data_IF_046472309474
#
_entry.id   IF_046472309474
#
_cell.length_a   1.000
_cell.length_b   1.000
_cell.length_c   1.000
_cell.angle_alpha   90.00
_cell.angle_beta   90.00
_cell.angle_gamma   90.00
#
_symmetry.space_group_name_H-M   'P 1'
#
loop_
_entity.id
_entity.type
_entity.pdbx_description
1 polymer ?
#
# COMPACT_ATOMS: atom_id res chain seq x y z
N UNK A 1 15.85 0.68 -4.53
CA UNK A 1 16.32 0.12 -3.69
C UNK A 1 14.94 0.36 -2.37
N UNK A 2 14.09 -0.03 -1.95
CA UNK A 2 13.21 0.16 -0.75
C UNK A 2 14.05 -0.48 0.45
N UNK A 3 13.50 -0.48 1.92
CA UNK A 3 13.28 -0.71 2.68
C UNK A 3 11.65 -1.42 2.89
N UNK A 4 11.98 -2.42 3.57
CA UNK A 4 10.73 -2.95 4.21
C UNK A 4 10.89 -3.43 5.21
N UNK A 5 9.88 -3.54 6.50
CA UNK A 5 10.02 -4.21 7.77
C UNK A 5 8.54 -4.73 8.30
N UNK A 6 7.96 -5.79 8.63
CA UNK A 6 6.89 -6.52 9.19
C UNK A 6 6.66 -5.84 10.41
N UNK A 7 5.24 -5.23 10.56
CA UNK A 7 5.15 -5.08 12.22
C UNK A 7 3.73 -5.34 12.38
N UNK A 8 3.33 -4.76 13.53
CA UNK A 8 1.98 -5.19 13.72
C UNK A 8 1.11 -3.96 14.17
N UNK A 9 0.29 -3.87 13.49
CA UNK A 9 -0.96 -2.20 14.04
C UNK A 9 -2.01 -2.69 14.46
N UNK A 10 -2.04 -1.97 15.38
CA UNK A 10 -3.61 -2.56 15.93
C UNK A 10 -3.52 -4.56 16.04
N UNK A 11 -4.18 -5.03 15.91
CA UNK A 11 -5.17 -6.24 15.30
C UNK A 11 -4.25 -6.93 14.04
N UNK A 12 -4.07 -5.96 13.44
CA UNK A 12 -3.29 -6.66 12.31
C UNK A 12 -1.52 -6.70 11.86
N UNK A 13 -1.79 -7.83 11.07
CA UNK A 13 -0.18 -7.94 10.53
C UNK A 13 0.18 -7.21 9.29
N UNK A 14 0.82 -6.02 9.56
CA UNK A 14 1.15 -5.07 7.91
C UNK A 14 2.79 -5.03 7.54
N UNK A 15 3.41 -5.04 6.44
CA UNK A 15 4.16 -4.63 6.16
C UNK A 15 4.81 -3.28 5.38
N UNK A 16 5.48 -2.29 6.11
CA UNK A 16 5.97 -0.64 6.55
C UNK A 16 7.01 -1.04 5.26
N UNK A 17 6.57 -0.33 4.21
CA UNK A 17 7.81 0.01 3.20
C UNK A 17 8.17 1.57 2.99
N UNK A 18 9.17 1.96 3.13
CA UNK A 18 10.35 3.45 3.12
C UNK A 18 11.40 3.30 1.98
N UNK A 19 11.75 4.60 1.93
CA UNK A 19 12.78 4.41 1.47
C UNK A 19 12.59 4.08 -0.61
N UNK A 20 11.65 4.46 -0.56
CA UNK A 20 11.03 4.48 -2.51
C UNK A 20 11.02 5.61 -2.90
N UNK A 21 11.22 6.25 -4.18
CA UNK A 21 10.83 7.57 -4.82
C UNK A 21 9.50 8.03 -3.75
N UNK A 22 9.22 9.58 -4.57
CA UNK A 22 7.75 10.22 -4.42
C UNK A 22 7.10 9.11 -5.12
N UNK A 23 5.89 8.63 -4.23
CA UNK A 23 4.77 7.33 -4.37
C UNK A 23 4.10 8.38 -3.90
N UNK A 24 2.65 8.45 -4.24
CA UNK A 24 1.34 8.98 -3.85
C UNK A 24 0.39 8.10 -4.37
N UNK A 25 -0.69 7.64 -3.19
CA UNK A 25 -1.60 6.22 -3.29
C UNK A 25 -2.23 6.78 -4.42
N UNK A 26 -2.96 8.43 -4.08
CA UNK A 26 -3.91 9.18 -4.56
C UNK A 26 -3.39 9.07 -6.12
N UNK A 27 -2.27 9.02 -6.78
CA UNK A 27 -1.89 9.56 -8.09
C UNK A 27 -2.01 8.25 -8.77
N UNK A 28 -1.46 7.36 -7.67
CA UNK A 28 -1.87 6.00 -8.31
C UNK A 28 -3.39 5.57 -8.52
N UNK A 29 -3.61 5.53 -7.63
CA UNK A 29 -5.46 5.06 -7.54
C UNK A 29 -6.07 5.92 -8.56
N UNK A 30 -5.88 6.78 -8.79
CA UNK A 30 -6.96 7.93 -8.85
C UNK A 30 -6.79 8.62 -10.34
N UNK A 31 -5.64 8.53 -10.65
CA UNK A 31 -4.98 8.88 -12.55
C UNK A 31 -5.76 8.05 -13.61
N UNK A 32 -6.56 7.34 -13.27
CA UNK A 32 -7.47 6.55 -14.40
C UNK A 32 -6.83 4.92 -14.71
N UNK A 33 -5.82 4.66 -14.02
CA UNK A 33 -5.26 3.56 -14.32
C UNK A 33 -5.79 2.20 -13.38
N UNK A 34 -6.67 2.35 -12.47
CA UNK A 34 -6.83 1.64 -11.85
C UNK A 34 -8.35 1.38 -11.46
N UNK A 35 -9.48 0.66 -11.67
CA UNK A 35 -10.91 0.94 -11.77
C UNK A 35 -11.18 0.06 -10.16
N UNK A 36 -11.20 -1.10 -9.49
CA UNK A 36 -10.95 -1.87 -8.88
C UNK A 36 -10.56 -1.29 -7.59
N UNK A 37 -10.51 0.12 -6.93
CA UNK A 37 -10.58 0.54 -5.66
C UNK A 37 -11.65 1.23 -4.80
N UNK A 38 -11.12 1.46 -3.45
CA UNK A 38 -12.00 2.24 -2.86
C UNK A 38 -11.15 3.10 -1.74
N UNK A 39 -11.57 4.46 -1.41
CA UNK A 39 -10.52 5.20 -0.37
C UNK A 39 -11.13 4.46 0.71
N UNK A 40 -10.50 4.34 1.82
CA UNK A 40 -11.40 3.80 2.62
C UNK A 40 -11.34 4.60 4.40
N UNK A 41 -10.32 5.46 4.67
CA UNK A 41 -10.09 6.41 5.37
C UNK A 41 -9.25 7.47 4.67
N UNK A 42 -9.51 8.91 5.47
CA UNK A 42 -8.17 9.89 5.04
C UNK A 42 -8.74 10.74 6.17
N UNK A 43 -7.27 10.56 7.19
CA UNK A 43 -7.08 12.15 8.14
C UNK A 43 -5.78 12.60 7.72
N UNK A 44 -5.46 13.07 8.84
CA UNK A 44 -4.26 14.22 8.80
C UNK A 44 -2.90 13.34 8.63
N UNK A 45 -2.70 13.54 7.17
CA UNK A 45 -1.32 12.66 6.62
C UNK A 45 -1.54 11.49 6.42
N UNK A 46 -2.77 10.42 6.79
CA UNK A 46 -3.20 9.39 5.91
C UNK A 46 -4.03 8.77 5.29
N UNK A 47 -3.45 8.65 4.03
CA UNK A 47 -4.77 8.24 3.19
C UNK A 47 -4.63 6.33 3.24
N UNK A 48 -5.94 5.95 3.32
CA UNK A 48 -6.27 4.11 3.32
C UNK A 48 -6.68 4.07 1.53
N UNK A 49 -6.80 3.23 1.07
CA UNK A 49 -7.48 2.20 -0.21
C UNK A 49 -7.52 1.08 0.49
N UNK A 50 -8.67 0.04 0.44
CA UNK A 50 -8.76 -1.16 -0.18
C UNK A 50 -8.38 -1.46 -1.47
N UNK A 51 -8.15 -2.28 -2.28
CA UNK A 51 -8.03 -2.60 -4.02
C UNK A 51 -8.12 -3.96 -4.11
N UNK A 52 -8.73 -4.53 -5.49
CA UNK A 52 -8.38 -5.94 -5.49
C UNK A 52 -7.70 -6.08 -6.82
N UNK A 53 -6.61 -6.66 -6.26
CA UNK A 53 -5.78 -7.16 -7.58
C UNK A 53 -5.89 -9.01 -7.33
N UNK A 54 -6.14 -9.03 -9.05
CA UNK A 54 -6.58 -10.36 -9.27
C UNK A 54 -7.74 -10.86 -8.24
N UNK A 55 -7.23 -11.75 -7.46
CA UNK A 55 -8.32 -12.16 -6.40
C UNK A 55 -7.49 -12.35 -5.09
N UNK A 56 -6.63 -11.13 -4.95
CA UNK A 56 -6.39 -10.90 -3.62
C UNK A 56 -7.00 -9.48 -3.13
N UNK A 57 -7.34 -9.04 -2.18
CA UNK A 57 -8.20 -8.25 -1.54
C UNK A 57 -6.77 -7.43 -0.68
N UNK A 58 -6.21 -6.37 -1.05
CA UNK A 58 -5.06 -5.65 -0.35
C UNK A 58 -5.51 -4.21 0.43
N UNK A 59 -5.42 -4.00 1.51
CA UNK A 59 -5.41 -2.52 2.09
C UNK A 59 -3.71 -1.98 2.43
N UNK A 60 -4.33 -0.91 1.33
CA UNK A 60 -2.48 -0.24 1.85
C UNK A 60 -2.85 1.50 2.17
N UNK A 61 -2.33 2.04 3.35
CA UNK A 61 -2.28 2.83 3.74
C UNK A 61 -0.86 3.63 3.15
N UNK A 62 -1.21 5.07 3.21
CA UNK A 62 -0.31 5.81 2.91
C UNK A 62 0.43 6.84 4.06
N UNK A 63 1.05 7.00 4.23
CA UNK A 63 1.91 7.90 5.86
C UNK A 63 2.29 9.17 5.19
N UNK A 64 2.23 10.06 4.96
CA UNK A 64 2.48 11.16 3.97
C UNK A 64 2.95 10.76 2.91
N UNK A 65 4.44 11.36 1.99
CA UNK A 65 4.50 10.91 1.16
C UNK A 65 5.46 10.17 0.90
N UNK A 66 6.03 9.58 2.25
CA UNK A 66 7.06 8.89 3.04
C UNK A 66 7.06 7.28 3.07
N UNK A 67 5.89 6.85 3.22
CA UNK A 67 5.32 5.17 3.97
C UNK A 67 4.45 4.83 3.36
N UNK A 68 4.61 3.38 2.63
CA UNK A 68 3.32 2.96 2.47
C UNK A 68 3.23 1.85 3.76
N UNK A 69 1.69 1.35 3.95
CA UNK A 69 1.71 0.68 4.57
C UNK A 69 0.67 -0.52 4.59
N UNK A 70 1.28 -2.09 4.15
CA UNK A 70 0.44 -3.27 3.47
C UNK A 70 -0.24 -3.90 4.50
N UNK A 71 -1.36 -3.85 4.82
CA UNK A 71 -1.82 -4.84 6.03
C UNK A 71 -2.15 -6.16 4.94
N UNK A 72 -0.86 -6.97 5.18
CA UNK A 72 -0.89 -8.28 4.42
C UNK A 72 -0.21 -9.45 5.09
N UNK A 73 0.29 -10.05 4.96
CA UNK A 73 1.38 -11.23 5.28
C UNK A 73 2.93 -10.92 4.21
N UNK A 74 4.27 -11.41 4.77
CA UNK A 74 5.13 -10.93 3.89
C UNK A 74 5.18 -11.73 2.20
N UNK A 75 4.69 -12.76 2.23
CA UNK A 75 4.39 -13.91 0.96
C UNK A 75 3.80 -12.94 0.29
N UNK A 76 2.34 -12.46 0.56
CA UNK A 76 1.19 -11.58 -0.58
C UNK A 76 1.80 -10.37 -0.90
N UNK A 77 2.59 -9.71 0.12
CA UNK A 77 3.54 -8.30 -0.32
C UNK A 77 4.02 -8.66 -1.22
N UNK A 78 5.19 -9.35 -1.48
CA UNK A 78 6.30 -10.23 -2.50
C UNK A 78 5.91 -10.62 -3.44
N UNK A 79 4.33 -11.43 -3.57
CA UNK A 79 3.91 -11.88 -5.01
C UNK A 79 3.03 -10.32 -5.64
N UNK A 80 2.17 -9.81 -4.61
CA UNK A 80 1.05 -9.05 -5.42
C UNK A 80 1.27 -7.82 -4.85
N UNK A 81 1.86 -7.28 -3.79
CA UNK A 81 2.04 -5.70 -3.77
C UNK A 81 3.01 -5.60 -4.69
N UNK A 82 4.75 -5.86 -4.49
CA UNK A 82 5.67 -4.92 -5.09
C UNK A 82 5.79 -5.06 -6.71
N UNK A 83 5.31 -6.49 -7.68
CA UNK A 83 4.95 -6.48 -8.89
C UNK A 83 3.96 -4.78 -9.29
N UNK A 84 2.86 -4.94 -8.61
CA UNK A 84 1.88 -4.12 -8.87
C UNK A 84 2.36 -2.60 -8.62
N UNK A 85 2.74 -1.98 -7.28
CA UNK A 85 3.23 -1.18 -7.14
C UNK A 85 4.46 -0.74 -7.79
N UNK A 86 5.00 -1.72 -8.84
CA UNK A 86 6.31 -1.14 -9.08
C UNK A 86 7.66 -1.11 -8.16
N UNK A 87 7.73 -1.48 -6.86
CA UNK A 87 8.68 -1.48 -6.02
C UNK A 87 10.24 -1.52 -6.35
N UNK A 88 11.22 -0.70 -6.45
CA UNK A 88 12.19 -0.76 -7.02
C UNK A 88 13.18 -0.36 -5.70
#
# INVERSE_FOLDING_TARGET
MFHKKSEQIGDREAIVVSGFGKCSLTDTFECGQAFRYERISEREGYVEYMTVIGDTLLFVGQIEAGELIFYTDDKTFEKVAVPYFTLN
#
